data_IF_141372270166
#
_entry.id   IF_141372270166
#
_cell.length_a   1.000
_cell.length_b   1.000
_cell.length_c   1.000
_cell.angle_alpha   90.00
_cell.angle_beta   90.00
_cell.angle_gamma   90.00
#
_symmetry.space_group_name_H-M   'P 1'
#
loop_
_entity.id
_entity.type
_entity.pdbx_description
1 polymer ?
#
# COMPACT_ATOMS: atom_id res chain seq x y z
N UNK A 1 -22.25 -32.07 13.55
CA UNK A 1 -21.09 -32.26 13.92
C UNK A 1 -20.38 -33.38 14.46
N UNK A 2 -19.14 -33.76 14.65
CA UNK A 2 -18.62 -34.94 15.08
C UNK A 2 -18.53 -34.48 16.29
N UNK A 3 -18.71 -35.26 17.22
CA UNK A 3 -18.36 -35.38 18.66
C UNK A 3 -16.98 -34.71 18.69
N UNK A 4 -16.47 -34.40 19.32
CA UNK A 4 -15.06 -34.13 20.28
C UNK A 4 -14.72 -35.42 20.47
N UNK A 5 -13.95 -36.27 19.88
CA UNK A 5 -13.46 -37.89 20.01
C UNK A 5 -12.06 -37.59 20.62
N UNK A 6 -12.18 -37.58 22.27
CA UNK A 6 -11.70 -37.67 23.12
C UNK A 6 -10.48 -39.06 23.07
N UNK A 7 -10.91 -39.68 21.97
CA UNK A 7 -9.72 -41.24 21.67
C UNK A 7 -8.81 -40.54 19.90
N UNK A 8 -8.42 -40.27 19.85
CA UNK A 8 -7.81 -40.15 18.68
C UNK A 8 -7.34 -42.02 18.12
N UNK A 9 -8.46 -42.05 17.13
CA UNK A 9 -8.65 -43.75 16.38
C UNK A 9 -8.14 -42.84 15.19
N UNK A 10 -7.31 -43.81 15.14
CA UNK A 10 -6.44 -44.08 13.48
C UNK A 10 -7.42 -44.05 12.64
N UNK A 11 -8.34 -43.13 12.33
CA UNK A 11 -9.03 -43.48 11.27
C UNK A 11 -8.68 -42.59 10.00
N UNK A 12 -8.71 -43.14 8.80
CA UNK A 12 -8.25 -42.21 7.84
C UNK A 12 -8.82 -41.12 7.29
N UNK A 13 -8.26 -39.89 7.34
CA UNK A 13 -9.15 -38.88 6.81
C UNK A 13 -9.61 -38.45 5.75
N UNK A 14 -9.92 -39.18 5.39
CA UNK A 14 -10.67 -39.00 3.92
C UNK A 14 -11.67 -38.14 3.56
N UNK A 15 -11.36 -36.76 4.56
CA UNK A 15 -11.93 -35.46 3.94
C UNK A 15 -10.84 -34.17 4.30
N UNK A 16 -9.45 -34.98 4.11
CA UNK A 16 -8.30 -33.53 3.74
C UNK A 16 -8.28 -33.85 2.62
N UNK A 17 -8.12 -33.36 1.74
CA UNK A 17 -7.49 -33.17 0.22
C UNK A 17 -6.23 -32.66 -0.06
N UNK A 18 -5.25 -33.20 -0.22
CA UNK A 18 -4.39 -32.40 -0.79
C UNK A 18 -4.00 -32.00 -2.19
N UNK A 19 -4.55 -30.58 -2.77
CA UNK A 19 -5.35 -29.69 -3.75
C UNK A 19 -5.00 -28.53 -3.36
N UNK A 20 -4.92 -27.70 -4.65
CA UNK A 20 -5.46 -26.17 -4.55
C UNK A 20 -7.03 -26.22 -4.30
N UNK A 21 -6.88 -25.23 -3.50
CA UNK A 21 -8.57 -24.88 -3.05
C UNK A 21 -8.94 -23.86 -3.91
N UNK A 22 -7.91 -23.42 -4.74
CA UNK A 22 -8.87 -21.97 -5.62
C UNK A 22 -9.01 -22.87 -7.03
N UNK A 23 -7.88 -23.25 -7.76
CA UNK A 23 -8.00 -23.81 -9.08
C UNK A 23 -7.99 -25.11 -8.87
N UNK A 24 -8.93 -25.51 -10.40
CA UNK A 24 -8.54 -27.10 -11.10
C UNK A 24 -8.05 -27.01 -12.37
N UNK A 25 -6.38 -27.26 -12.38
CA UNK A 25 -6.74 -26.79 -13.65
C UNK A 25 -6.66 -25.05 -14.11
N UNK A 26 -7.53 -25.06 -15.49
CA UNK A 26 -7.53 -23.97 -15.11
C UNK A 26 -8.73 -23.50 -15.29
N UNK A 27 -9.70 -23.82 -14.44
CA UNK A 27 -10.67 -23.86 -13.64
C UNK A 27 -10.91 -23.12 -12.40
N UNK A 28 -11.90 -22.72 -11.56
CA UNK A 28 -12.39 -22.32 -10.40
C UNK A 28 -12.56 -24.13 -9.90
N UNK A 29 -11.47 -24.56 -8.67
CA UNK A 29 -11.44 -25.71 -7.96
C UNK A 29 -13.19 -25.66 -6.88
N UNK A 30 -14.08 -27.12 -7.20
CA UNK A 30 -14.95 -27.01 -6.84
C UNK A 30 -14.74 -27.14 -4.97
N UNK A 31 -15.87 -26.76 -4.08
CA UNK A 31 -15.39 -26.63 -2.78
C UNK A 31 -16.89 -27.30 -2.04
N UNK A 32 -16.22 -28.46 -1.39
CA UNK A 32 -17.89 -29.66 -0.69
C UNK A 32 -18.97 -28.66 -0.18
N UNK A 33 -20.24 -28.72 0.08
CA UNK A 33 -21.19 -28.29 0.68
C UNK A 33 -20.81 -28.22 2.38
N UNK A 34 -21.02 -27.15 2.91
CA UNK A 34 -20.50 -27.29 4.42
C UNK A 34 -21.90 -26.55 4.83
N UNK A 35 -22.15 -26.57 5.80
CA UNK A 35 -22.63 -25.63 6.83
C UNK A 35 -22.00 -24.58 6.99
N UNK A 36 -21.10 -24.52 7.61
CA UNK A 36 -19.54 -23.39 7.77
C UNK A 36 -18.58 -23.38 7.09
N UNK A 37 -17.93 -22.36 6.93
CA UNK A 37 -16.67 -22.15 6.09
C UNK A 37 -15.71 -21.35 7.08
N UNK A 38 -14.72 -22.02 7.56
CA UNK A 38 -13.65 -21.56 8.71
C UNK A 38 -12.21 -21.90 8.13
N UNK A 39 -11.30 -20.88 8.52
CA UNK A 39 -9.77 -21.24 8.00
C UNK A 39 -8.90 -19.95 8.25
N UNK A 40 -7.69 -20.11 8.23
CA UNK A 40 -6.48 -18.91 8.12
C UNK A 40 -6.35 -18.95 6.74
N UNK A 41 -6.44 -18.79 6.04
CA UNK A 41 -5.88 -19.06 4.36
C UNK A 41 -4.83 -18.23 4.20
N UNK A 42 -3.26 -18.36 3.60
CA UNK A 42 -2.64 -17.87 3.65
C UNK A 42 -2.44 -16.60 3.17
N UNK A 43 -1.42 -16.19 3.53
CA UNK A 43 -1.09 -14.26 3.95
C UNK A 43 0.07 -14.09 2.35
N UNK A 44 0.03 -13.57 1.56
CA UNK A 44 0.86 -13.33 0.93
C UNK A 44 0.11 -11.69 -0.02
N UNK A 45 0.96 -11.04 -0.09
CA UNK A 45 0.66 -9.91 -0.55
C UNK A 45 0.97 -9.67 -2.01
N UNK A 46 0.19 -8.26 -3.02
CA UNK A 46 0.03 -8.27 -4.37
C UNK A 46 1.67 -8.39 -4.92
N UNK A 47 2.48 -7.39 -4.68
CA UNK A 47 4.04 -7.62 -4.93
C UNK A 47 4.49 -8.49 -4.84
N UNK A 48 4.02 -9.49 -3.99
CA UNK A 48 4.99 -10.89 -3.68
C UNK A 48 4.45 -12.21 -4.25
N UNK A 49 3.35 -12.13 -4.58
CA UNK A 49 2.60 -13.01 -5.60
C UNK A 49 3.15 -14.22 -6.85
N UNK A 50 3.68 -13.06 -7.52
CA UNK A 50 4.34 -13.10 -8.76
C UNK A 50 5.85 -14.11 -8.39
N UNK A 51 6.13 -13.11 -7.46
CA UNK A 51 7.75 -14.04 -6.95
C UNK A 51 7.52 -15.77 -6.33
N UNK A 52 6.83 -15.90 -5.23
CA UNK A 52 5.92 -16.47 -4.65
C UNK A 52 5.17 -17.75 -5.32
N UNK A 53 4.62 -17.24 -6.37
CA UNK A 53 3.47 -18.56 -6.96
C UNK A 53 3.91 -18.82 -8.07
N UNK A 54 4.53 -17.74 -9.18
CA UNK A 54 4.98 -18.00 -10.41
C UNK A 54 3.77 -16.99 -11.12
N UNK A 55 4.50 -16.30 -12.49
CA UNK A 55 3.50 -15.56 -13.65
C UNK A 55 2.37 -16.20 -14.20
N UNK A 56 2.82 -17.46 -14.54
CA UNK A 56 1.93 -18.61 -15.07
C UNK A 56 0.22 -18.90 -14.29
N UNK A 57 0.52 -19.25 -13.04
CA UNK A 57 -0.16 -19.65 -12.44
C UNK A 57 -1.01 -17.89 -11.60
N UNK A 58 -0.35 -17.05 -11.65
CA UNK A 58 -1.10 -16.02 -10.59
C UNK A 58 -2.29 -15.47 -12.25
N UNK A 59 -1.85 -15.66 -13.30
CA UNK A 59 -2.69 -15.10 -14.47
C UNK A 59 -3.29 -16.10 -14.72
N UNK A 60 -3.72 -17.69 -14.35
CA UNK A 60 -4.58 -18.07 -14.32
C UNK A 60 -6.05 -17.41 -12.89
N UNK A 61 -5.00 -17.71 -12.30
CA UNK A 61 -5.73 -17.74 -10.95
C UNK A 61 -6.83 -16.03 -11.09
N UNK A 62 -5.76 -14.91 -11.84
CA UNK A 62 -6.53 -13.42 -12.09
C UNK A 62 -7.57 -14.08 -13.49
N UNK A 63 -7.60 -14.55 -14.42
CA UNK A 63 -8.58 -14.96 -15.59
C UNK A 63 -9.50 -15.81 -14.72
N UNK A 64 -9.88 -16.41 -13.48
CA UNK A 64 -10.57 -17.33 -13.37
C UNK A 64 -11.49 -16.46 -11.83
N UNK A 65 -10.90 -15.10 -11.72
CA UNK A 65 -11.65 -14.79 -10.56
C UNK A 65 -11.63 -13.08 -11.29
N UNK A 66 -11.82 -12.87 -12.54
CA UNK A 66 -11.82 -11.50 -13.10
C UNK A 66 -13.55 -11.21 -12.95
N UNK A 67 -13.38 -9.81 -12.76
CA UNK A 67 -14.69 -8.79 -11.87
C UNK A 67 -14.96 -9.44 -10.77
N UNK A 68 -14.52 -10.24 -9.75
CA UNK A 68 -14.52 -10.87 -8.39
C UNK A 68 -13.94 -10.24 -7.57
N UNK A 69 -12.52 -9.97 -8.01
CA UNK A 69 -11.38 -9.98 -7.40
C UNK A 69 -10.30 -8.91 -7.83
N UNK A 70 -10.14 -7.74 -7.58
CA UNK A 70 -9.30 -7.00 -8.55
C UNK A 70 -7.33 -7.14 -7.89
N UNK A 71 -7.42 -6.91 -9.60
CA UNK A 71 -5.80 -6.78 -9.38
C UNK A 71 -5.08 -5.65 -8.55
N UNK A 72 -4.39 -6.35 -7.72
CA UNK A 72 -3.27 -6.07 -6.47
C UNK A 72 -4.34 -5.97 -5.10
N UNK A 73 -5.20 -7.34 -5.05
CA UNK A 73 -5.66 -7.69 -4.07
C UNK A 73 -4.70 -8.61 -3.26
N UNK A 74 -4.57 -8.63 -2.19
CA UNK A 74 -3.66 -9.83 -1.26
C UNK A 74 -4.23 -11.02 -1.39
N UNK A 75 -3.68 -12.22 -2.17
CA UNK A 75 -3.81 -13.78 -1.95
C UNK A 75 -5.04 -14.11 -0.75
N UNK A 76 -5.30 -13.94 0.47
CA UNK A 76 -6.11 -14.32 0.68
C UNK A 76 -7.51 -13.73 0.62
N UNK A 77 -7.53 -12.65 -0.17
CA UNK A 77 -9.35 -12.39 -0.41
C UNK A 77 -9.89 -13.12 -1.38
N UNK A 78 -9.14 -13.73 -2.22
CA UNK A 78 -9.69 -15.23 -3.07
C UNK A 78 -10.32 -16.19 -2.25
N UNK A 79 -9.90 -16.83 -1.33
CA UNK A 79 -10.46 -17.48 -0.36
C UNK A 79 -11.71 -16.89 0.09
N UNK A 80 -11.83 -15.62 0.42
CA UNK A 80 -13.41 -14.74 0.75
C UNK A 80 -14.23 -14.25 -0.15
N UNK A 81 -13.56 -14.59 -1.34
CA UNK A 81 -15.00 -13.94 -2.45
C UNK A 81 -15.29 -15.85 -2.84
N UNK A 82 -14.26 -16.37 -2.70
CA UNK A 82 -14.93 -18.00 -2.70
C UNK A 82 -15.93 -18.19 -1.82
N UNK A 83 -15.88 -17.83 -0.46
CA UNK A 83 -16.22 -18.57 0.86
C UNK A 83 -17.76 -17.10 0.13
N UNK A 84 -17.96 -16.62 -0.17
CA UNK A 84 -19.03 -15.23 -0.54
C UNK A 84 -19.75 -16.21 -0.87
N UNK A 85 -18.90 -16.59 -2.76
CA UNK A 85 -20.13 -17.81 -3.78
C UNK A 85 -20.84 -18.81 -3.10
N UNK A 86 -20.31 -19.60 -1.96
CA UNK A 86 -20.49 -20.78 -1.39
C UNK A 86 -21.74 -20.72 -1.12
N UNK A 87 -21.88 -18.89 0.07
CA UNK A 87 -23.31 -18.77 0.75
C UNK A 87 -24.21 -18.36 -0.33
N UNK A 88 -23.77 -17.27 -1.69
CA UNK A 88 -24.80 -17.11 -1.91
C UNK A 88 -25.72 -18.42 -3.17
N UNK A 89 -24.62 -19.09 -3.23
CA UNK A 89 -25.29 -20.43 -4.13
C UNK A 89 -25.77 -21.38 -2.87
N UNK A 90 -26.04 -21.16 -1.84
CA UNK A 90 -26.72 -21.96 -1.11
C UNK A 90 -25.86 -23.56 -0.53
N UNK A 91 -24.26 -23.34 -0.89
CA UNK A 91 -23.83 -24.27 -0.25
C UNK A 91 -23.14 -24.14 0.91
N UNK A 92 -23.25 -23.41 1.65
CA UNK A 92 -22.69 -22.75 3.04
C UNK A 92 -23.78 -21.57 3.87
N UNK A 93 -23.61 -21.76 4.81
CA UNK A 93 -24.40 -20.76 6.05
C UNK A 93 -23.56 -19.59 6.42
N UNK A 94 -22.35 -20.15 6.68
CA UNK A 94 -21.76 -19.22 7.35
C UNK A 94 -20.19 -19.27 6.95
N UNK A 95 -18.86 -18.52 7.18
CA UNK A 95 -18.03 -18.50 6.76
C UNK A 95 -17.03 -17.26 8.14
N UNK A 96 -16.18 -17.60 8.44
CA UNK A 96 -15.36 -16.93 9.44
C UNK A 96 -13.91 -17.14 8.66
N UNK A 97 -13.23 -16.32 8.46
CA UNK A 97 -11.48 -16.24 7.80
C UNK A 97 -11.14 -15.44 8.66
N UNK A 98 -9.41 -15.65 8.97
CA UNK A 98 -8.32 -14.54 9.23
C UNK A 98 -7.84 -14.33 7.98
N UNK A 99 -7.67 -12.96 8.13
CA UNK A 99 -6.93 -12.02 6.87
C UNK A 99 -5.43 -10.85 7.44
N UNK A 100 -4.66 -10.46 6.65
CA UNK A 100 -3.85 -8.98 7.17
C UNK A 100 -5.06 -8.29 7.52
N UNK A 101 -5.14 -7.48 8.58
CA UNK A 101 -5.44 -6.13 8.67
C UNK A 101 -5.59 -5.42 7.39
N UNK A 102 -4.84 -5.59 6.44
CA UNK A 102 -4.69 -4.99 4.94
C UNK A 102 -6.20 -4.81 4.60
N UNK A 103 -7.24 -6.18 4.92
CA UNK A 103 -8.28 -6.53 4.32
C UNK A 103 -9.30 -5.10 4.22
N UNK A 104 -8.88 -4.25 5.33
CA UNK A 104 -10.11 -3.51 5.49
C UNK A 104 -10.29 -2.15 4.37
N UNK A 105 -8.77 -2.34 3.57
CA UNK A 105 -8.48 -0.85 2.55
C UNK A 105 -8.59 -1.44 1.52
N UNK A 106 -8.05 -0.42 0.94
CA UNK A 106 -7.45 -0.43 -0.99
C UNK A 106 -8.43 -1.63 -1.67
N UNK A 107 -7.90 -1.99 -2.22
CA UNK A 107 -8.16 -3.37 -3.83
C UNK A 107 -8.93 -4.20 -2.50
N UNK A 108 -8.23 -4.59 -1.41
CA UNK A 108 -8.79 -5.99 -0.49
C UNK A 108 -10.26 -5.67 -0.16
N UNK A 109 -10.45 -4.49 0.15
CA UNK A 109 -12.01 -3.84 0.74
C UNK A 109 -12.63 -3.99 -0.31
N UNK A 110 -12.53 -4.26 -1.02
CA UNK A 110 -13.66 -4.66 -2.46
C UNK A 110 -14.60 -6.13 -2.43
N UNK A 111 -13.22 -6.93 -1.71
CA UNK A 111 -13.97 -8.43 -1.92
C UNK A 111 -14.97 -7.78 -0.49
N UNK A 112 -14.65 -7.39 0.56
CA UNK A 112 -16.02 -6.90 1.74
C UNK A 112 -17.16 -6.68 1.08
N UNK A 113 -17.02 -5.44 0.30
CA UNK A 113 -17.83 -4.69 -0.77
C UNK A 113 -18.81 -5.57 -1.23
N UNK A 114 -18.30 -6.72 -2.09
CA UNK A 114 -18.79 -7.74 -2.65
C UNK A 114 -19.67 -8.58 -1.24
N UNK A 115 -19.18 -8.56 0.00
CA UNK A 115 -19.76 -9.99 0.92
C UNK A 115 -21.20 -9.25 1.41
N UNK A 116 -20.46 -7.37 1.72
CA UNK A 116 -22.45 -6.82 1.83
C UNK A 116 -23.38 -6.93 1.00
N UNK A 117 -22.79 -6.80 -0.46
CA UNK A 117 -23.87 -6.83 -1.17
C UNK A 117 -24.82 -8.22 -1.51
N UNK A 118 -24.01 -9.12 -1.13
CA UNK A 118 -25.22 -10.38 -1.18
C UNK A 118 -25.19 -11.18 0.19
N UNK A 119 -24.67 -10.46 1.30
CA UNK A 119 -24.56 -10.78 2.39
C UNK A 119 -24.39 -10.09 3.61
N UNK A 120 -24.08 -10.66 5.09
CA UNK A 120 -24.28 -9.71 5.71
C UNK A 120 -22.80 -10.04 7.11
N UNK A 121 -21.88 -9.24 7.15
CA UNK A 121 -20.56 -9.21 8.04
C UNK A 121 -21.11 -9.12 9.60
N UNK A 122 -21.36 -10.13 10.73
CA UNK A 122 -21.81 -10.56 11.69
C UNK A 122 -21.13 -10.21 12.40
N UNK A 123 -19.83 -10.64 12.51
CA UNK A 123 -19.21 -10.66 13.69
C UNK A 123 -17.46 -10.64 13.18
N UNK A 124 -16.51 -9.40 13.50
CA UNK A 124 -15.18 -8.94 13.02
C UNK A 124 -14.61 -8.93 14.15
N UNK A 125 -13.08 -9.18 14.19
CA UNK A 125 -12.33 -8.26 15.21
C UNK A 125 -11.12 -7.52 13.85
N UNK A 126 -11.24 -6.01 14.49
CA UNK A 126 -10.69 -5.35 13.17
C UNK A 126 -9.35 -5.28 13.16
N UNK A 127 -8.47 -5.39 14.48
CA UNK A 127 -7.44 -5.58 14.45
C UNK A 127 -6.66 -6.26 15.88
N UNK A 128 -5.83 -7.55 15.14
CA UNK A 128 -5.72 -8.36 16.38
C UNK A 128 -3.96 -8.46 16.84
N UNK A 129 -2.95 -8.73 17.50
CA UNK A 129 -1.99 -9.41 17.89
C UNK A 129 -1.71 -10.56 17.01
N UNK A 130 -1.22 -10.85 16.02
CA UNK A 130 -0.34 -12.24 16.05
C UNK A 130 0.81 -12.74 15.79
N UNK A 131 1.41 -13.70 16.38
CA UNK A 131 2.73 -14.31 15.76
C UNK A 131 2.81 -15.21 15.28
N UNK A 132 3.38 -14.52 13.82
CA UNK A 132 3.93 -15.63 13.02
C UNK A 132 5.22 -15.62 12.87
N UNK A 133 5.97 -16.87 13.32
CA UNK A 133 7.24 -16.90 13.21
C UNK A 133 8.41 -16.08 13.38
N UNK A 134 7.93 -15.05 14.48
CA UNK A 134 8.79 -13.83 15.21
C UNK A 134 8.55 -12.66 14.24
N UNK A 135 7.50 -12.59 13.24
CA UNK A 135 7.15 -11.77 12.64
C UNK A 135 5.69 -10.95 13.44
N UNK A 136 5.81 -9.46 14.11
CA UNK A 136 4.62 -9.21 14.08
C UNK A 136 3.48 -8.86 13.40
N UNK A 137 2.81 -9.63 13.29
CA UNK A 137 1.03 -9.45 11.86
C UNK A 137 0.21 -8.76 12.54
N UNK A 138 -0.09 -8.10 12.11
CA UNK A 138 -1.48 -7.26 12.42
C UNK A 138 -2.81 -8.36 11.79
N UNK A 139 -3.88 -9.49 12.31
CA UNK A 139 -4.98 -9.87 11.63
C UNK A 139 -6.23 -9.13 11.66
N UNK A 140 -6.98 -9.35 10.95
CA UNK A 140 -8.48 -9.22 11.06
C UNK A 140 -9.28 -10.50 10.81
N UNK A 141 -10.42 -10.68 11.66
CA UNK A 141 -11.25 -11.90 11.41
C UNK A 141 -12.28 -11.49 11.41
N UNK A 142 -13.31 -11.97 10.22
CA UNK A 142 -14.49 -12.18 9.52
C UNK A 142 -15.37 -12.46 9.79
N UNK A 143 -16.27 -12.31 9.63
CA UNK A 143 -17.63 -13.64 10.08
C UNK A 143 -18.31 -12.90 9.39
N UNK A 144 -19.11 -13.63 7.89
CA UNK A 144 -19.99 -13.52 7.31
C UNK A 144 -21.12 -14.36 6.99
N UNK A 145 -22.46 -14.01 6.52
CA UNK A 145 -23.56 -15.12 6.09
C UNK A 145 -24.32 -14.18 5.34
N UNK A 146 -25.40 -15.06 4.65
CA UNK A 146 -26.55 -14.69 3.89
C UNK A 146 -27.40 -13.47 4.60
N UNK A 147 -27.84 -14.06 5.78
CA UNK A 147 -28.74 -13.44 6.51
C UNK A 147 -28.18 -12.65 7.74
N UNK A 148 -29.03 -11.66 8.19
CA UNK A 148 -29.21 -11.03 9.70
C UNK A 148 -28.80 -12.11 10.66
N UNK A 149 -27.76 -11.83 11.18
CA UNK A 149 -27.76 -12.72 12.67
C UNK A 149 -29.13 -12.58 13.60
N UNK A 150 -29.46 -13.75 14.27
CA UNK A 150 -30.72 -13.33 14.87
C UNK A 150 -29.79 -13.17 16.86
N UNK A 151 -28.55 -13.43 16.47
CA UNK A 151 -27.77 -12.87 17.82
C UNK A 151 -27.16 -11.38 17.49
N UNK A 152 -26.80 -10.32 18.27
CA UNK A 152 -26.06 -9.27 18.17
C UNK A 152 -24.83 -9.44 17.07
N UNK A 153 -24.54 -8.09 16.77
CA UNK A 153 -23.61 -7.71 15.47
C UNK A 153 -22.29 -7.08 16.53
N UNK A 154 -21.01 -8.14 16.40
CA UNK A 154 -20.26 -7.89 16.94
C UNK A 154 -19.32 -7.31 16.41
N UNK A 155 -18.17 -6.37 16.64
CA UNK A 155 -17.25 -5.48 16.70
C UNK A 155 -16.20 -5.37 17.30
N UNK A 156 -14.71 -5.97 17.38
CA UNK A 156 -14.07 -5.99 18.67
C UNK A 156 -14.72 -6.75 19.75
N UNK A 157 -15.62 -7.49 19.96
CA UNK A 157 -16.39 -8.11 21.27
C UNK A 157 -17.87 -7.08 21.56
N UNK A 158 -17.60 -6.12 20.35
CA UNK A 158 -19.10 -4.73 21.20
C UNK A 158 -19.93 -4.95 20.57
N UNK A 159 -21.68 -5.36 21.15
CA UNK A 159 -22.20 -4.87 20.45
C UNK A 159 -22.31 -3.92 19.35
N UNK A 160 -22.99 -3.43 18.01
CA UNK A 160 -22.82 -2.50 17.23
C UNK A 160 -24.31 -3.33 16.27
N UNK A 161 -24.51 -1.94 15.75
CA UNK A 161 -26.20 -1.87 15.13
C UNK A 161 -25.50 -2.50 13.73
N UNK A 162 -24.34 -2.33 13.20
CA UNK A 162 -23.97 -2.71 11.56
C UNK A 162 -22.36 -2.79 11.79
N UNK A 163 -21.44 -3.35 11.02
CA UNK A 163 -20.25 -3.33 10.80
C UNK A 163 -19.60 -3.33 9.18
N UNK A 164 -19.45 -2.12 9.09
CA UNK A 164 -18.71 -1.31 7.50
C UNK A 164 -17.75 -1.95 7.03
N UNK A 165 -17.53 -2.05 5.69
CA UNK A 165 -16.69 -3.06 4.78
C UNK A 165 -14.81 -3.03 4.94
N UNK A 166 -14.77 -1.82 6.20
CA UNK A 166 -13.61 -1.25 6.26
C UNK A 166 -12.97 -1.71 8.00
N UNK A 167 -14.19 -2.39 8.70
CA UNK A 167 -14.75 -2.73 10.08
C UNK A 167 -14.43 -1.75 11.08
N UNK A 168 -14.97 -1.13 10.72
CA UNK A 168 -15.88 0.11 11.49
C UNK A 168 -17.18 -0.17 12.04
N UNK A 169 -17.78 0.76 13.31
CA UNK A 169 -19.23 0.37 13.13
C UNK A 169 -19.68 1.74 13.41
N UNK A 170 -21.01 2.19 13.14
CA UNK A 170 -21.32 3.08 13.33
C UNK A 170 -21.97 3.36 15.01
N UNK A 171 -21.78 4.51 15.79
CA UNK A 171 -21.91 4.21 17.05
C UNK A 171 -23.23 4.13 17.83
N UNK A 172 -23.61 4.27 18.61
CA UNK A 172 -24.57 3.66 19.10
C UNK A 172 -25.90 5.29 19.58
N UNK A 173 -26.17 5.41 18.71
CA UNK A 173 -27.57 6.65 18.36
C UNK A 173 -27.03 7.94 17.95
N UNK A 174 -27.66 7.91 16.73
CA UNK A 174 -28.35 9.14 16.51
C UNK A 174 -28.10 10.28 15.10
N UNK A 175 -26.89 9.62 14.48
CA UNK A 175 -26.39 10.06 13.11
C UNK A 175 -25.32 8.52 12.70
N UNK A 176 -26.12 7.36 12.37
CA UNK A 176 -24.54 5.98 11.67
C UNK A 176 -23.98 6.72 10.55
N UNK A 177 -23.11 7.25 10.48
CA UNK A 177 -22.27 7.82 9.74
C UNK A 177 -21.32 6.45 9.40
N UNK A 178 -21.76 6.15 8.31
CA UNK A 178 -21.13 5.25 7.58
C UNK A 178 -19.75 5.94 6.35
N UNK A 179 -18.49 6.10 6.67
CA UNK A 179 -17.29 6.73 6.51
C UNK A 179 -16.91 6.00 4.76
N UNK A 180 -17.13 4.83 4.86
CA UNK A 180 -16.65 3.87 3.78
C UNK A 180 -17.40 4.53 2.06
N UNK A 181 -18.75 5.21 2.45
CA UNK A 181 -19.06 6.43 1.49
C UNK A 181 -18.71 7.69 1.18
N UNK A 182 -18.01 8.19 1.93
CA UNK A 182 -16.92 9.36 1.95
C UNK A 182 -16.03 9.45 0.30
N UNK A 183 -16.78 10.71 0.07
CA UNK A 183 -16.17 10.77 -1.17
C UNK A 183 -14.99 11.93 -1.38
N UNK A 184 -14.17 11.63 -2.24
CA UNK A 184 -12.86 12.57 -2.27
C UNK A 184 -13.34 14.13 -3.14
N UNK A 185 -12.83 15.11 -1.74
CA UNK A 185 -13.40 16.54 -2.28
C UNK A 185 -12.08 16.84 -3.76
N UNK A 186 -12.89 17.57 -4.51
CA UNK A 186 -12.42 17.43 -6.13
C UNK A 186 -11.37 18.64 -6.12
N UNK A 187 -11.94 19.71 -5.25
CA UNK A 187 -10.95 20.89 -5.03
C UNK A 187 -9.58 20.75 -4.34
N UNK A 188 -9.39 18.95 -3.95
CA UNK A 188 -7.96 18.17 -3.37
C UNK A 188 -7.14 17.66 -3.84
N UNK A 189 -7.84 17.38 -5.34
CA UNK A 189 -7.14 16.57 -6.65
C UNK A 189 -5.99 17.39 -6.86
N UNK A 190 -5.12 16.48 -7.22
CA UNK A 190 -3.64 16.84 -7.70
C UNK A 190 -3.03 17.76 -6.25
N UNK A 191 -3.34 17.73 -5.24
CA UNK A 191 -2.69 18.58 -3.90
C UNK A 191 -1.71 17.43 -3.52
N UNK A 192 -1.66 16.38 -3.07
CA UNK A 192 -1.23 15.17 -2.45
C UNK A 192 -0.53 14.46 -3.34
N UNK A 193 0.99 14.10 -3.43
CA UNK A 193 2.00 13.52 -4.21
C UNK A 193 2.81 13.13 -3.05
N UNK A 194 3.07 11.28 -3.44
CA UNK A 194 4.48 10.77 -3.38
C UNK A 194 5.44 11.50 -3.99
N UNK A 195 6.58 11.75 -2.61
CA UNK A 195 7.90 12.12 -3.39
C UNK A 195 8.90 11.39 -4.28
N UNK A 196 10.01 11.81 -4.84
CA UNK A 196 10.22 11.29 -5.83
C UNK A 196 11.44 9.81 -5.50
N UNK A 197 11.44 9.08 -6.85
CA UNK A 197 12.30 7.29 -6.18
C UNK A 197 13.72 6.95 -6.93
N UNK A 198 14.46 7.90 -6.40
CA UNK A 198 16.59 7.76 -7.22
C UNK A 198 16.54 6.23 -7.56
N UNK A 199 16.08 5.16 -7.04
CA UNK A 199 16.82 4.12 -6.98
C UNK A 199 18.09 3.90 -7.56
N UNK A 200 19.25 3.23 -6.27
CA UNK A 200 20.79 3.56 -6.63
C UNK A 200 21.15 4.81 -5.78
N UNK A 201 22.44 5.21 -6.15
CA UNK A 201 23.34 6.28 -4.72
C UNK A 201 23.67 7.42 -5.41
N UNK A 202 22.56 8.02 -5.86
CA UNK A 202 22.23 9.42 -6.34
C UNK A 202 22.53 10.24 -5.10
N UNK A 203 23.16 10.32 -4.09
CA UNK A 203 22.72 11.16 -2.84
C UNK A 203 24.41 11.26 -2.40
N UNK A 204 24.51 12.34 -1.61
CA UNK A 204 25.87 12.71 -1.39
C UNK A 204 26.01 13.84 0.00
N UNK A 205 27.10 14.02 0.55
CA UNK A 205 27.30 14.23 1.97
C UNK A 205 26.95 16.08 1.41
N UNK A 206 26.61 16.72 2.92
CA UNK A 206 26.71 18.39 2.20
C UNK A 206 27.51 19.28 2.18
N UNK A 207 28.90 18.60 2.94
CA UNK A 207 30.21 19.04 2.33
C UNK A 207 30.91 18.63 1.17
N UNK A 208 30.58 17.48 0.28
CA UNK A 208 30.52 17.68 -0.70
C UNK A 208 30.22 17.80 -2.16
N UNK A 209 28.58 18.42 -1.78
CA UNK A 209 27.52 19.30 -2.72
C UNK A 209 27.90 20.86 -2.67
N UNK A 210 28.49 21.20 -1.45
CA UNK A 210 28.84 22.55 -1.33
C UNK A 210 30.35 22.61 -1.61
N UNK A 211 31.82 21.70 -2.12
CA UNK A 211 32.29 21.73 -3.04
C UNK A 211 32.39 21.46 -4.15
N UNK A 212 31.17 20.58 -4.62
CA UNK A 212 30.66 21.17 -6.19
C UNK A 212 29.95 22.00 -6.58
N UNK A 213 29.58 22.52 -6.20
CA UNK A 213 28.81 23.89 -6.20
C UNK A 213 29.96 25.13 -6.95
N UNK A 214 30.92 24.97 -6.26
CA UNK A 214 32.39 26.08 -6.99
C UNK A 214 32.75 25.61 -8.05
N UNK A 215 32.49 24.63 -8.83
CA UNK A 215 32.68 23.98 -9.90
C UNK A 215 32.23 24.33 -11.34
N UNK A 216 32.68 25.00 -12.17
CA UNK A 216 32.08 25.41 -13.81
C UNK A 216 31.89 24.13 -14.15
N UNK A 217 30.77 24.59 -15.08
CA UNK A 217 30.32 23.26 -16.86
C UNK A 217 30.99 23.70 -17.88
N UNK A 218 31.09 22.80 -18.26
CA UNK A 218 30.98 22.83 -20.30
C UNK A 218 30.08 23.87 -20.58
N UNK A 219 29.39 23.45 -20.41
CA UNK A 219 27.94 24.56 -20.79
C UNK A 219 27.34 25.85 -20.06
N UNK A 220 28.49 26.06 -19.66
CA UNK A 220 28.29 27.56 -18.45
C UNK A 220 27.07 27.41 -17.22
N UNK A 221 26.62 26.32 -17.37
CA UNK A 221 25.73 26.31 -16.10
C UNK A 221 26.33 25.61 -15.04
N UNK A 222 25.26 26.44 -13.85
CA UNK A 222 26.13 25.83 -12.18
C UNK A 222 25.71 24.83 -11.97
N UNK A 223 26.47 24.15 -11.49
CA UNK A 223 25.90 22.60 -10.59
C UNK A 223 24.75 23.04 -9.97
N UNK A 224 24.55 24.15 -9.06
CA UNK A 224 22.97 24.15 -8.27
C UNK A 224 21.85 23.68 -9.40
N UNK A 225 22.38 23.84 -10.93
CA UNK A 225 21.12 23.21 -10.91
C UNK A 225 20.60 21.69 -10.96
N UNK A 226 21.39 21.03 -11.07
CA UNK A 226 21.33 19.69 -10.40
C UNK A 226 21.59 19.26 -9.10
N UNK A 227 22.39 19.88 -8.24
CA UNK A 227 22.70 19.29 -6.80
C UNK A 227 21.52 20.15 -6.37
N UNK A 228 21.26 19.30 -5.41
CA UNK A 228 20.09 19.82 -4.52
C UNK A 228 20.01 19.30 -3.33
N UNK A 229 19.59 19.95 -2.15
CA UNK A 229 19.14 19.46 -0.57
C UNK A 229 18.00 18.15 -0.84
N UNK A 230 18.11 17.10 -0.18
CA UNK A 230 17.34 15.73 -0.09
C UNK A 230 16.58 16.10 1.45
N UNK A 231 15.29 14.92 0.94
CA UNK A 231 14.56 14.86 2.23
C UNK A 231 14.12 13.70 2.45
N UNK A 232 14.41 12.42 2.90
CA UNK A 232 13.82 11.28 3.39
C UNK A 232 12.87 11.71 4.74
N UNK A 233 12.23 10.50 5.14
CA UNK A 233 11.50 10.51 6.07
C UNK A 233 12.03 10.51 7.36
N UNK A 234 13.36 10.17 7.75
CA UNK A 234 13.78 10.65 8.28
C UNK A 234 14.49 12.24 9.19
N UNK A 235 14.87 12.58 7.35
CA UNK A 235 14.84 14.34 7.83
C UNK A 235 13.69 14.62 8.05
N UNK A 236 12.32 14.49 8.07
CA UNK A 236 11.17 15.15 8.59
C UNK A 236 11.09 14.71 10.22
N UNK A 237 11.46 13.84 10.27
CA UNK A 237 11.49 13.07 12.28
C UNK A 237 12.12 13.43 12.79
N UNK A 238 13.68 13.96 12.29
CA UNK A 238 14.39 14.35 12.88
C UNK A 238 15.35 15.12 12.55
N UNK A 239 16.51 15.81 13.11
CA UNK A 239 17.20 16.78 12.83
C UNK A 239 17.72 16.84 11.00
N UNK A 240 17.76 17.51 10.38
CA UNK A 240 18.10 17.17 8.56
C UNK A 240 19.52 16.84 8.97
N UNK A 241 19.72 15.53 8.10
CA UNK A 241 20.78 15.03 7.78
C UNK A 241 22.19 15.85 7.06
N UNK A 242 21.42 16.62 6.38
CA UNK A 242 22.07 17.54 5.39
C UNK A 242 22.73 16.79 4.27
N UNK A 243 22.23 15.55 3.84
CA UNK A 243 22.59 15.03 2.69
C UNK A 243 21.68 16.33 1.17
N UNK A 244 22.74 15.55 0.27
CA UNK A 244 22.02 16.26 -1.17
C UNK A 244 21.97 14.72 -2.11
N UNK A 245 21.45 15.47 -3.39
CA UNK A 245 21.07 14.39 -4.32
C UNK A 245 21.69 15.35 -5.69
N UNK A 246 21.81 14.31 -6.45
CA UNK A 246 21.89 14.69 -7.87
C UNK A 246 20.78 14.43 -8.53
N UNK A 247 20.16 15.54 -9.05
CA UNK A 247 18.89 15.32 -9.72
C UNK A 247 19.19 16.15 -11.33
N UNK A 248 19.13 15.26 -12.26
CA UNK A 248 19.45 16.17 -13.34
C UNK A 248 17.84 16.24 -13.92
N UNK A 249 16.72 15.99 -13.73
CA UNK A 249 14.98 16.34 -13.84
C UNK A 249 15.16 15.63 -14.80
N UNK A 250 13.90 15.98 -15.28
CA UNK A 250 12.87 14.95 -15.90
C UNK A 250 12.94 15.30 -17.72
N UNK A 251 13.95 14.11 -18.65
CA UNK A 251 13.59 14.43 -20.22
C UNK A 251 15.39 14.72 -20.57
N UNK A 252 16.31 15.09 -19.44
CA UNK A 252 17.61 15.65 -20.01
C UNK A 252 18.11 14.32 -20.65
N UNK A 253 19.23 14.77 -21.87
CA UNK A 253 19.51 13.39 -22.52
C UNK A 253 20.98 13.13 -21.73
N UNK A 254 21.78 12.09 -21.91
CA UNK A 254 22.51 11.62 -21.72
C UNK A 254 23.47 12.38 -22.41
N UNK A 255 24.10 13.30 -22.98
CA UNK A 255 24.74 14.28 -23.13
C UNK A 255 24.82 15.55 -22.88
N UNK A 256 23.63 15.95 -22.38
CA UNK A 256 23.17 16.64 -22.00
C UNK A 256 23.63 17.16 -20.39
N UNK A 257 23.22 15.73 -19.48
CA UNK A 257 23.90 15.35 -18.06
C UNK A 257 25.01 15.26 -18.18
N UNK A 258 25.79 14.46 -18.79
CA UNK A 258 27.35 14.81 -18.98
C UNK A 258 28.36 15.99 -19.20
N UNK A 259 27.18 17.18 -19.42
CA UNK A 259 28.21 18.74 -19.42
C UNK A 259 27.68 18.96 -17.97
N UNK A 260 27.29 18.46 -17.18
CA UNK A 260 27.58 18.49 -15.65
C UNK A 260 28.87 17.71 -15.18
N UNK A 261 30.03 17.80 -15.43
CA UNK A 261 31.45 17.01 -15.76
C UNK A 261 31.21 16.21 -13.88
N UNK A 262 31.15 16.94 -13.01
CA UNK A 262 31.54 16.43 -11.75
C UNK A 262 30.33 15.70 -11.08
N UNK A 263 29.28 15.69 -11.47
CA UNK A 263 27.88 15.21 -10.91
C UNK A 263 27.67 13.48 -11.86
N UNK A 264 27.69 13.95 -13.01
CA UNK A 264 27.77 13.28 -14.13
C UNK A 264 28.67 11.78 -13.78
N UNK A 265 30.12 11.83 -13.31
CA UNK A 265 31.00 11.17 -13.70
C UNK A 265 30.77 10.56 -12.06
N UNK A 266 30.20 11.30 -11.14
CA UNK A 266 29.88 10.30 -10.06
C UNK A 266 28.28 9.35 -10.48
N UNK A 267 28.08 9.71 -11.01
CA UNK A 267 26.41 8.70 -11.67
C UNK A 267 26.67 7.64 -12.46
N UNK A 268 27.96 7.62 -13.09
CA UNK A 268 28.79 6.74 -14.27
C UNK A 268 29.15 5.68 -13.32
N UNK A 269 30.16 6.32 -12.12
CA UNK A 269 30.77 5.39 -11.27
C UNK A 269 30.36 4.49 -10.28
N UNK A 270 28.84 5.07 -9.99
CA UNK A 270 28.28 4.65 -8.41
C UNK A 270 26.75 4.20 -9.10
N UNK A 271 25.82 4.70 -9.85
CA UNK A 271 24.47 4.34 -10.12
C UNK A 271 24.56 3.38 -11.15
N UNK A 272 25.27 3.92 -12.37
CA UNK A 272 25.24 2.70 -13.42
C UNK A 272 25.48 1.29 -13.79
N UNK A 273 26.65 1.08 -12.85
CA UNK A 273 26.63 -0.46 -12.43
C UNK A 273 25.33 -0.58 -11.52
N UNK A 274 25.09 -0.43 -10.82
CA UNK A 274 23.95 -0.68 -10.16
C UNK A 274 22.36 -1.02 -11.25
N UNK A 275 22.46 -0.12 -12.25
CA UNK A 275 21.18 -0.28 -13.34
C UNK A 275 21.36 -1.55 -14.22
N UNK A 276 22.74 -1.68 -14.86
CA UNK A 276 22.70 -2.66 -15.96
C UNK A 276 21.90 -3.76 -15.89
N UNK A 277 21.90 -4.43 -14.96
CA UNK A 277 20.97 -5.13 -14.49
C UNK A 277 19.48 -5.50 -14.38
N UNK A 278 18.82 -4.54 -14.58
CA UNK A 278 17.47 -4.07 -13.43
C UNK A 278 16.30 -4.73 -15.00
N UNK A 279 15.22 -5.51 -14.52
CA UNK A 279 14.59 -6.36 -15.59
C UNK A 279 13.57 -5.24 -16.11
N UNK A 280 13.82 -3.75 -15.39
CA UNK A 280 13.28 -2.65 -16.38
C UNK A 280 13.89 -1.86 -17.69
N UNK A 281 13.80 -2.09 -18.57
CA UNK A 281 14.38 -1.50 -19.50
C UNK A 281 14.80 0.08 -19.61
N UNK A 282 13.76 0.63 -18.95
CA UNK A 282 13.61 2.19 -18.73
C UNK A 282 14.49 2.55 -17.67
N UNK A 283 14.79 1.63 -16.92
CA UNK A 283 16.01 1.84 -15.47
C UNK A 283 17.45 1.94 -16.42
N UNK A 284 17.11 1.21 -17.00
CA UNK A 284 18.53 1.02 -17.93
C UNK A 284 19.06 1.31 -18.79
N UNK A 285 18.56 2.27 -19.41
CA UNK A 285 18.51 2.52 -20.99
C UNK A 285 18.60 4.25 -20.39
N UNK A 286 18.15 4.94 -19.22
CA UNK A 286 18.01 5.93 -18.78
C UNK A 286 18.57 5.91 -17.15
N UNK A 287 19.66 5.16 -17.28
CA UNK A 287 20.29 4.65 -15.33
C UNK A 287 20.87 6.48 -14.84
N UNK A 288 20.91 7.58 -16.05
CA UNK A 288 21.14 8.48 -14.87
C UNK A 288 19.74 9.44 -14.45
N UNK A 289 18.77 9.03 -14.73
CA UNK A 289 17.84 9.79 -14.22
C UNK A 289 17.23 8.50 -13.28
N UNK A 290 16.30 9.11 -12.47
CA UNK A 290 15.62 8.64 -11.04
C UNK A 290 14.52 7.67 -11.79
N UNK A 291 14.38 6.62 -10.62
CA UNK A 291 13.52 5.27 -11.48
C UNK A 291 11.97 6.03 -11.34
N UNK A 292 11.35 6.67 -10.50
CA UNK A 292 10.45 7.31 -10.57
C UNK A 292 10.54 9.02 -10.16
N UNK A 293 10.67 9.58 -11.46
CA UNK A 293 10.71 11.29 -11.28
C UNK A 293 10.02 12.12 -11.08
N UNK A 294 8.26 11.96 -10.69
CA UNK A 294 7.10 12.29 -10.39
C UNK A 294 6.61 13.76 -11.17
N UNK A 295 6.52 13.45 -11.82
CA UNK A 295 5.94 14.96 -13.09
C UNK A 295 4.50 15.77 -12.69
N UNK A 296 3.70 15.11 -12.11
CA UNK A 296 2.62 16.18 -11.34
C UNK A 296 3.14 16.45 -9.85
N UNK A 297 4.00 15.98 -9.45
CA UNK A 297 4.71 16.33 -8.43
C UNK A 297 5.35 17.73 -8.54
N UNK A 298 6.57 17.16 -9.50
CA UNK A 298 6.97 18.63 -10.15
C UNK A 298 6.37 19.77 -10.69
N UNK A 299 5.03 19.89 -11.09
CA UNK A 299 4.93 21.12 -11.87
C UNK A 299 3.59 21.34 -10.43
N UNK A 300 3.20 20.73 -9.44
CA UNK A 300 2.33 21.24 -8.51
C UNK A 300 2.63 21.98 -7.66
N UNK A 301 4.28 21.73 -7.56
CA UNK A 301 5.43 22.54 -6.68
C UNK A 301 5.59 23.83 -7.20
N UNK A 302 6.03 24.33 -8.99
CA UNK A 302 6.95 24.46 -9.34
C UNK A 302 6.88 26.36 -9.08
N UNK A 303 5.82 26.72 -8.60
CA UNK A 303 5.41 28.28 -8.32
C UNK A 303 5.16 28.26 -7.05
N UNK A 304 5.76 27.16 -6.02
CA UNK A 304 5.86 27.26 -4.75
C UNK A 304 6.74 27.82 -4.32
N UNK A 305 7.01 28.95 -3.21
CA UNK A 305 8.51 29.07 -2.36
C UNK A 305 9.04 27.73 -1.52
N UNK A 306 7.50 27.41 -0.88
CA UNK A 306 7.48 26.09 -0.33
C UNK A 306 6.72 24.93 0.01
N UNK A 307 6.25 24.18 0.38
CA UNK A 307 5.67 23.14 0.15
C UNK A 307 5.57 22.34 1.62
N UNK A 308 4.46 21.91 1.92
CA UNK A 308 4.36 21.00 3.10
C UNK A 308 4.50 19.40 2.83
N UNK A 309 5.24 18.81 3.85
CA UNK A 309 5.63 17.78 3.76
C UNK A 309 5.10 16.96 5.14
N UNK A 310 4.94 15.71 4.95
CA UNK A 310 5.03 14.49 5.85
C UNK A 310 6.11 13.24 5.18
N UNK A 311 6.36 12.58 6.89
CA UNK A 311 6.49 10.95 6.32
C UNK A 311 5.58 10.34 5.77
N UNK A 312 5.96 9.67 5.33
CA UNK A 312 4.53 7.83 5.00
C UNK A 312 4.85 7.58 6.23
N UNK A 313 5.67 7.04 6.68
CA UNK A 313 5.43 6.14 7.84
C UNK A 313 6.12 7.02 9.22
N UNK A 314 5.58 6.46 10.17
CA UNK A 314 5.52 7.29 11.45
C UNK A 314 4.74 7.47 12.45
N UNK A 315 5.60 6.97 14.01
CA UNK A 315 4.92 6.42 15.12
C UNK A 315 3.63 7.60 15.29
N UNK A 316 4.18 9.20 14.98
CA UNK A 316 2.84 9.99 15.17
C UNK A 316 3.20 10.99 13.71
N UNK A 317 1.89 11.30 13.70
CA UNK A 317 1.93 12.17 12.05
C UNK A 317 1.91 13.95 12.51
N UNK A 318 2.84 14.76 11.79
CA UNK A 318 3.15 15.96 11.90
C UNK A 318 3.69 16.42 10.32
N UNK A 319 2.94 17.55 10.23
CA UNK A 319 3.49 18.38 8.86
C UNK A 319 4.95 19.63 9.21
N UNK A 320 5.68 19.50 8.21
CA UNK A 320 6.59 20.53 7.91
C UNK A 320 6.34 21.21 6.50
N UNK A 321 7.25 22.74 6.46
CA UNK A 321 7.45 22.80 5.41
C UNK A 321 8.54 22.63 5.04
N UNK A 322 8.98 22.18 3.78
CA UNK A 322 10.13 21.99 2.88
C UNK A 322 10.64 23.19 1.58
N UNK A 323 11.74 23.75 1.74
CA UNK A 323 11.91 25.01 0.70
C UNK A 323 11.58 24.17 -0.99
N UNK A 324 11.30 24.52 -1.74
CA UNK A 324 11.39 24.46 -3.17
C UNK A 324 12.39 23.46 -3.47
N UNK A 325 13.57 23.95 -3.59
CA UNK A 325 14.64 23.29 -3.37
C UNK A 325 14.76 22.05 -3.11
N UNK A 326 14.91 21.47 -2.54
CA UNK A 326 14.46 20.05 -1.44
C UNK A 326 13.61 19.37 -2.13
N UNK A 327 14.64 17.95 -2.41
CA UNK A 327 13.55 17.25 -3.36
C UNK A 327 13.52 16.20 -2.40
N UNK A 328 12.44 16.02 -2.19
CA UNK A 328 11.54 14.65 -1.24
C UNK A 328 11.62 12.99 -1.93
N UNK A 329 11.76 12.49 -0.64
CA UNK A 329 11.95 10.85 -1.38
C UNK A 329 10.96 10.33 -1.32
N UNK A 330 10.71 8.84 -1.90
CA UNK A 330 9.09 8.56 -1.85
C UNK A 330 8.65 7.75 -0.85
N UNK A 331 9.00 8.11 0.63
CA UNK A 331 8.63 7.71 1.86
C UNK A 331 8.10 9.29 2.69
N UNK A 332 8.36 10.18 1.36
CA UNK A 332 7.51 11.40 1.69
C UNK A 332 6.25 11.79 1.10
N UNK A 333 5.18 12.14 1.99
CA UNK A 333 4.21 12.58 0.96
C UNK A 333 4.18 14.10 1.11
N UNK A 334 4.31 14.78 -0.14
CA UNK A 334 3.99 16.49 -0.52
C UNK A 334 2.59 16.73 -0.52
N UNK A 335 2.30 17.83 0.20
CA UNK A 335 0.84 18.02 0.10
C UNK A 335 1.41 19.47 -0.65
N UNK A 336 1.28 19.94 -2.18
CA UNK A 336 1.61 20.91 -3.09
C UNK A 336 0.56 22.25 -2.54
N UNK A 337 1.00 22.86 -1.61
CA UNK A 337 -0.10 23.89 -1.11
C UNK A 337 1.09 24.95 0.00
N UNK A 338 0.96 26.34 0.14
CA UNK A 338 2.04 26.93 0.79
C UNK A 338 1.50 28.00 1.95
N UNK A 339 0.09 27.61 1.81
CA UNK A 339 -1.03 28.75 2.78
C UNK A 339 -1.00 27.88 4.41
N UNK A 340 -0.89 28.52 4.79
CA UNK A 340 -1.39 28.51 6.24
C UNK A 340 -2.60 27.69 7.08
N UNK A 341 -3.36 27.95 6.17
CA UNK A 341 -4.71 27.09 6.33
C UNK A 341 -4.98 25.87 6.53
N UNK A 342 -4.53 25.34 5.05
CA UNK A 342 -4.15 24.03 5.02
C UNK A 342 -2.96 23.45 5.81
N UNK A 343 -1.68 23.96 6.16
CA UNK A 343 -0.79 23.37 7.30
C UNK A 343 -2.06 23.18 8.80
N UNK A 344 -2.79 24.31 8.68
CA UNK A 344 -3.54 24.40 10.35
C UNK A 344 -4.19 22.94 10.21
N UNK A 345 -5.28 22.70 9.03
CA UNK A 345 -6.01 21.89 8.62
C UNK A 345 -5.40 20.34 9.18
N UNK A 346 -4.51 20.06 8.18
CA UNK A 346 -3.89 18.67 8.43
C UNK A 346 -3.11 18.51 9.89
N UNK A 347 -3.05 19.73 10.51
CA UNK A 347 -2.45 19.62 12.34
C UNK A 347 -3.97 19.14 12.71
N UNK A 348 -4.70 19.80 12.84
CA UNK A 348 -6.20 19.53 13.40
C UNK A 348 -6.35 18.15 13.72
N UNK A 349 -6.80 17.97 15.48
CA UNK A 349 -7.37 16.61 15.39
C UNK A 349 -8.41 16.08 14.81
N UNK A 350 -9.22 16.62 13.60
CA UNK A 350 -10.14 16.20 12.86
C UNK A 350 -9.57 15.51 11.85
N UNK A 351 -8.24 15.87 11.14
CA UNK A 351 -7.50 15.43 10.32
C UNK A 351 -7.13 13.99 10.92
N UNK A 352 -6.49 14.50 12.04
CA UNK A 352 -5.56 13.21 12.62
C UNK A 352 -6.87 11.87 12.57
N UNK A 353 -8.01 11.89 13.00
CA UNK A 353 -9.07 11.08 13.33
C UNK A 353 -9.48 10.54 12.23
N UNK A 354 -9.51 11.62 10.88
CA UNK A 354 -9.69 11.08 9.73
C UNK A 354 -8.86 10.00 8.78
N UNK A 355 -7.41 10.42 9.33
CA UNK A 355 -6.13 9.91 8.26
C UNK A 355 -5.90 8.59 8.76
N UNK A 356 -5.36 8.70 10.25
CA UNK A 356 -5.21 7.83 11.58
C UNK A 356 -6.16 5.87 11.37
#
# INVERSE_FOLDING_TARGET
>A
GYSLNDQPILKPLNHIECRDALLDGNGEAGWPVATVIIGNPPFLGDKRQLAGLGDAYMATLRQTFAGRVPGGADLVCYWFEKARAQLENGNAQRAGLVATNSIRGGANRKVLDHIRETGVIFNAWSDQEWINEGAAVRVSLVCFGNKEPQQPVLLDDLPVVAIHTDLTSSGSASTALDLTHAEPIPENAGASFIGTTKNGPFTLSGDLARQWLKFPNPNGRPNSDVLRPWANGMDINRRPSDTWIIDFGMGISGEQAALYEIPFEHVVKQVKPTRDYLRRDAYRKYWWRYAENRPGLRRAIAELDRFIATSMVSKHRFFVWLPRIQIPENLVVVIARSDDTTFGILHSRFHELWAL
#
